data_IF_988600819165
#
_entry.id   IF_988600819165
#
_cell.length_a   1.000
_cell.length_b   1.000
_cell.length_c   1.000
_cell.angle_alpha   90.00
_cell.angle_beta   90.00
_cell.angle_gamma   90.00
#
_symmetry.space_group_name_H-M   'P 1'
#
loop_
_entity.id
_entity.type
_entity.pdbx_description
1 polymer ?
#
# COMPACT_ATOMS: atom_id res chain seq x y z
N UNK A 1 6.67 -22.35 7.47
CA UNK A 1 6.88 -21.02 6.77
C UNK A 1 6.25 -20.03 7.00
N UNK A 2 6.97 -18.49 7.59
CA UNK A 2 6.63 -17.54 7.77
C UNK A 2 5.33 -17.30 6.63
N UNK A 3 4.18 -16.87 7.36
CA UNK A 3 3.07 -16.14 6.32
C UNK A 3 4.04 -14.69 5.89
N UNK A 4 3.97 -14.72 4.91
CA UNK A 4 4.65 -13.31 3.60
C UNK A 4 3.31 -12.81 3.99
N UNK A 5 2.57 -11.85 5.09
CA UNK A 5 1.99 -11.08 5.31
C UNK A 5 1.24 -9.77 4.34
N UNK A 6 2.86 -9.53 3.76
CA UNK A 6 2.93 -8.71 2.13
C UNK A 6 2.54 -9.62 1.37
N UNK A 7 2.65 -10.31 0.87
CA UNK A 7 2.65 -11.28 -0.77
C UNK A 7 0.71 -11.09 -0.86
N UNK A 8 0.26 -11.51 0.02
CA UNK A 8 -1.31 -11.31 0.31
C UNK A 8 -1.83 -9.84 0.06
N UNK A 9 -1.26 -8.69 -0.13
CA UNK A 9 -1.72 -7.45 0.00
C UNK A 9 -2.13 -7.11 -1.28
N UNK A 10 -3.20 -5.94 -1.68
CA UNK A 10 -3.05 -5.52 -2.75
C UNK A 10 -1.78 -4.60 -3.51
N UNK A 11 -1.80 -4.30 -4.40
CA UNK A 11 -0.60 -3.22 -5.04
C UNK A 11 -0.49 -2.20 -4.30
N UNK A 12 -1.58 -1.75 -4.16
CA UNK A 12 -1.74 -0.61 -3.12
C UNK A 12 -2.22 -0.80 -2.09
N UNK A 13 -1.93 -0.41 -0.92
CA UNK A 13 -2.17 -1.03 0.73
C UNK A 13 -2.08 0.06 1.56
N UNK A 14 -2.95 -0.10 2.69
CA UNK A 14 -2.23 0.94 4.14
C UNK A 14 -1.93 0.25 4.45
N UNK A 15 -0.74 0.55 5.44
CA UNK A 15 -0.08 0.14 7.04
C UNK A 15 -1.10 0.40 7.76
N UNK A 16 -1.49 -0.59 8.69
CA UNK A 16 -2.25 -0.61 9.64
C UNK A 16 -1.40 -0.94 10.98
N UNK A 17 -1.90 -1.26 12.08
CA UNK A 17 -0.84 -0.87 13.21
C UNK A 17 0.24 -2.63 13.33
N UNK A 18 -0.94 -3.40 13.04
CA UNK A 18 0.06 -4.91 12.55
C UNK A 18 0.71 -5.07 11.28
N UNK A 19 0.90 -4.41 10.52
CA UNK A 19 1.79 -4.22 9.56
C UNK A 19 2.94 -3.82 9.25
N UNK A 20 2.58 -2.10 10.60
CA UNK A 20 3.95 -1.30 10.39
C UNK A 20 5.13 -2.30 10.41
N UNK A 21 5.80 -2.54 11.29
CA UNK A 21 6.91 -3.36 11.13
C UNK A 21 6.91 -4.61 9.64
N UNK A 22 6.74 -4.99 9.32
CA UNK A 22 6.78 -5.70 7.96
C UNK A 22 6.72 -4.47 6.72
N UNK A 23 6.24 -3.82 6.87
CA UNK A 23 6.07 -2.60 5.60
C UNK A 23 7.53 -1.76 6.50
N UNK A 24 7.77 -1.57 7.45
CA UNK A 24 8.77 -0.89 7.45
C UNK A 24 10.44 -1.55 7.09
N UNK A 25 10.47 -3.22 7.07
CA UNK A 25 11.54 -4.10 6.80
C UNK A 25 11.27 -3.78 5.25
N UNK A 26 9.73 -4.02 4.52
CA UNK A 26 9.79 -3.88 3.18
C UNK A 26 10.18 -2.84 2.21
N UNK A 27 10.41 -1.36 3.08
CA UNK A 27 10.56 -0.26 2.71
C UNK A 27 11.93 -0.34 2.86
N UNK A 28 12.80 -0.81 3.72
CA UNK A 28 14.24 -0.54 4.43
C UNK A 28 14.52 -1.34 3.15
N UNK A 29 14.16 -3.03 2.49
CA UNK A 29 14.67 -3.76 2.22
C UNK A 29 14.38 -3.21 0.42
N UNK A 30 13.76 -2.19 0.24
CA UNK A 30 13.28 -1.56 -1.23
C UNK A 30 12.27 -2.33 -2.18
N UNK A 31 11.50 -3.21 -1.15
CA UNK A 31 10.69 -3.77 -2.04
C UNK A 31 9.34 -3.24 -2.34
N UNK A 32 8.63 -2.15 -1.39
CA UNK A 32 7.53 -1.15 -0.95
C UNK A 32 7.95 0.15 -0.94
N UNK A 33 7.27 1.10 -1.45
CA UNK A 33 7.19 2.39 -2.07
C UNK A 33 6.33 2.92 -1.10
N UNK A 34 6.90 4.07 -0.62
CA UNK A 34 5.40 4.61 -0.14
C UNK A 34 5.08 5.99 -0.88
N UNK A 35 3.62 6.12 -0.75
CA UNK A 35 3.44 6.97 -2.07
C UNK A 35 2.35 8.24 -1.21
N UNK A 36 2.23 8.02 0.28
CA UNK A 36 1.24 9.13 0.61
C UNK A 36 1.07 8.80 2.60
N UNK A 37 0.21 9.34 3.05
CA UNK A 37 0.03 9.22 4.21
C UNK A 37 0.24 7.66 4.60
N UNK A 38 0.62 6.88 4.94
CA UNK A 38 0.43 5.49 5.53
C UNK A 38 -0.49 4.56 4.42
N UNK A 39 0.14 5.14 3.22
CA UNK A 39 -0.10 4.35 1.92
C UNK A 39 0.94 3.60 1.19
N UNK A 40 0.85 2.47 1.00
CA UNK A 40 2.35 1.84 0.35
C UNK A 40 1.94 1.06 -1.10
N UNK A 41 2.41 1.06 -2.07
CA UNK A 41 2.46 0.45 -3.34
C UNK A 41 3.81 -0.64 -2.83
N UNK A 42 3.33 -2.13 -4.03
CA UNK A 42 4.70 -2.59 -4.61
C UNK A 42 5.07 -2.11 -5.75
N UNK A 43 4.71 -1.58 -6.24
CA UNK A 43 5.22 -1.26 -7.57
C UNK A 43 6.03 0.13 -7.47
N UNK A 44 7.29 -0.39 -8.27
CA UNK A 44 8.53 0.62 -8.09
C UNK A 44 9.04 1.05 -9.27
N UNK A 45 7.94 0.65 -10.75
CA UNK A 45 8.64 0.83 -11.93
C UNK A 45 7.46 2.22 -12.24
N UNK A 46 6.00 2.00 -12.20
CA UNK A 46 5.73 3.01 -12.67
C UNK A 46 5.58 3.75 -11.74
N UNK A 47 5.22 5.57 -12.08
CA UNK A 47 5.02 6.88 -11.86
C UNK A 47 3.75 6.78 -10.44
N UNK A 48 3.96 6.99 -9.80
CA UNK A 48 3.01 7.34 -8.48
C UNK A 48 1.36 7.54 -9.09
N UNK A 49 1.80 8.59 -9.40
CA UNK A 49 0.34 9.19 -10.48
C UNK A 49 -0.32 7.86 -11.46
N UNK A 50 -0.01 7.05 -11.99
CA UNK A 50 -0.36 6.51 -12.85
C UNK A 50 -0.73 4.75 -11.78
N UNK A 51 -0.11 4.63 -10.50
CA UNK A 51 -0.73 3.65 -9.70
C UNK A 51 -1.88 3.74 -8.94
N UNK A 52 -1.71 5.38 -8.74
CA UNK A 52 -2.68 5.86 -8.44
C UNK A 52 -3.68 6.06 -8.96
N UNK A 53 -3.72 6.03 -10.10
CA UNK A 53 -4.73 6.43 -11.22
C UNK A 53 -5.80 4.80 -11.20
N UNK A 54 -5.05 3.97 -11.34
CA UNK A 54 -5.05 2.85 -11.70
C UNK A 54 -6.02 1.89 -10.57
N UNK A 55 -5.71 2.35 -9.15
CA UNK A 55 -5.78 2.03 -8.17
C UNK A 55 -7.36 2.80 -7.20
N UNK A 56 -7.45 3.92 -8.25
CA UNK A 56 -8.21 4.95 -7.37
C UNK A 56 -9.07 5.26 -6.47
N UNK A 57 -10.06 4.07 -6.75
CA UNK A 57 -11.39 4.00 -6.00
C UNK A 57 -10.84 2.81 -4.55
N UNK A 58 -10.00 2.05 -4.83
CA UNK A 58 -9.68 1.41 -3.37
C UNK A 58 -8.78 2.46 -2.65
N UNK A 59 -7.65 3.49 -3.34
CA UNK A 59 -7.25 4.35 -2.72
C UNK A 59 -8.04 5.10 -1.86
N UNK A 60 -9.60 5.79 -2.27
CA UNK A 60 -10.33 6.78 -2.03
C UNK A 60 -11.12 6.04 -0.87
N UNK A 61 -11.47 4.04 -0.89
CA UNK A 61 -12.55 3.53 0.08
C UNK A 61 -11.35 3.58 0.93
N UNK A 62 -10.52 3.44 1.42
CA UNK A 62 -9.76 2.84 2.38
C UNK A 62 -9.26 4.52 3.15
N UNK A 63 -9.16 5.85 2.10
CA UNK A 63 -9.09 7.32 2.66
C UNK A 63 -10.28 7.47 3.47
N UNK A 64 -10.91 7.31 3.08
CA UNK A 64 -13.13 7.99 3.56
C UNK A 64 -13.86 6.35 3.81
N UNK A 65 -13.38 5.19 4.24
CA UNK A 65 -14.82 4.27 4.32
C UNK A 65 -16.30 4.39 4.85
N UNK A 66 -16.25 5.65 5.36
CA UNK A 66 -17.78 5.94 5.62
C UNK A 66 -18.24 6.74 4.09
N UNK A 67 -17.86 7.22 3.52
CA UNK A 67 -17.94 8.08 2.29
C UNK A 67 -18.89 7.31 1.59
N UNK A 68 -20.11 7.74 1.15
CA UNK A 68 -20.87 7.32 -0.03
C UNK A 68 -20.39 7.90 -1.16
N UNK A 69 -19.67 6.99 -2.07
CA UNK A 69 -19.12 7.89 -3.36
C UNK A 69 -19.62 7.09 -4.71
#
# INVERSE_FOLDING_TARGET
MPINLLASLPEVFFSTTTLSDAVARARANGTVRQIGPRLYTKNLIDAPEQVIRRNLWPVVAAYAPEALI
#
